data_IF_375454786298
#
_entry.id   IF_375454786298
#
_cell.length_a   1.000
_cell.length_b   1.000
_cell.length_c   1.000
_cell.angle_alpha   90.00
_cell.angle_beta   90.00
_cell.angle_gamma   90.00
#
_symmetry.space_group_name_H-M   'P 1'
#
loop_
_entity.id
_entity.type
_entity.pdbx_description
1 polymer ?
#
# COMPACT_ATOMS: atom_id res chain seq x y z
N UNK A 1 20.81 19.84 14.70
CA UNK A 1 19.68 19.39 13.81
C UNK A 1 19.34 17.68 14.24
N UNK A 2 18.53 17.83 14.69
CA UNK A 2 17.35 16.36 14.98
C UNK A 2 16.96 16.44 14.36
N UNK A 3 16.74 15.10 13.33
CA UNK A 3 16.36 14.50 11.86
C UNK A 3 16.35 12.87 12.71
N UNK A 4 14.31 12.99 12.99
CA UNK A 4 13.84 11.90 14.12
C UNK A 4 14.31 10.28 13.35
N UNK A 5 14.51 8.97 14.16
CA UNK A 5 15.02 7.73 13.98
C UNK A 5 13.80 7.19 13.17
N UNK A 6 14.57 6.98 11.72
CA UNK A 6 14.21 5.70 10.71
C UNK A 6 13.36 4.48 11.07
N UNK A 7 12.30 4.48 11.28
CA UNK A 7 11.23 3.40 11.85
C UNK A 7 11.83 2.30 10.83
N UNK A 8 12.17 1.26 10.84
CA UNK A 8 12.79 -0.07 10.37
C UNK A 8 11.40 -0.97 9.50
N UNK A 9 11.56 -0.64 8.39
CA UNK A 9 10.37 -1.90 7.59
C UNK A 9 11.43 -3.10 7.74
N UNK A 10 10.61 -4.21 8.47
CA UNK A 10 10.88 -5.42 8.48
C UNK A 10 10.20 -6.19 7.19
N UNK A 11 11.06 -6.67 6.43
CA UNK A 11 10.66 -7.41 5.45
C UNK A 11 10.16 -8.91 5.64
N UNK A 12 9.05 -9.24 6.19
CA UNK A 12 8.25 -10.45 5.88
C UNK A 12 7.32 -11.09 4.87
N UNK A 13 7.96 -12.32 4.31
CA UNK A 13 7.94 -12.97 3.30
C UNK A 13 6.10 -13.40 3.57
N UNK A 14 5.69 -12.63 2.20
CA UNK A 14 3.96 -12.41 2.02
C UNK A 14 3.56 -11.59 2.89
N UNK A 15 3.56 -10.79 3.71
CA UNK A 15 2.54 -9.51 4.00
C UNK A 15 3.71 -8.04 4.08
N UNK A 16 3.34 -6.85 3.09
CA UNK A 16 4.10 -5.64 3.51
C UNK A 16 3.45 -5.07 5.12
N UNK A 17 4.33 -5.00 5.70
CA UNK A 17 4.04 -4.49 7.23
C UNK A 17 4.64 -3.00 7.32
N UNK A 18 4.31 -1.83 7.03
CA UNK A 18 4.85 -0.36 7.77
C UNK A 18 4.30 -0.01 9.08
N UNK A 19 5.47 -0.16 9.81
CA UNK A 19 4.82 0.29 11.31
C UNK A 19 5.48 1.44 11.82
N UNK A 20 4.07 2.19 11.65
CA UNK A 20 3.72 3.66 11.83
C UNK A 20 2.31 3.44 13.15
N UNK A 21 3.24 3.59 14.61
CA UNK A 21 2.95 3.98 15.76
C UNK A 21 1.48 4.39 16.19
N UNK A 22 1.22 4.12 15.59
CA UNK A 22 -1.08 4.52 15.59
C UNK A 22 -1.66 3.64 15.09
N UNK A 23 -1.92 2.37 16.54
CA UNK A 23 -3.00 1.24 16.62
C UNK A 23 -4.23 0.68 16.06
N UNK A 24 -3.62 0.77 14.29
CA UNK A 24 -4.54 0.27 13.53
C UNK A 24 -3.19 -0.37 12.69
N UNK A 25 -3.13 -1.32 12.51
CA UNK A 25 -2.62 -2.58 11.20
C UNK A 25 -3.51 -2.58 9.81
N UNK A 26 -3.69 -1.44 8.68
CA UNK A 26 -4.92 -2.30 7.83
C UNK A 26 -4.49 -2.78 6.99
N UNK A 27 -3.37 -4.08 7.51
CA UNK A 27 -3.34 -5.19 5.99
C UNK A 27 -4.30 -5.53 6.36
N UNK A 28 -5.20 -5.78 5.76
CA UNK A 28 -6.69 -5.71 5.23
C UNK A 28 -6.43 -7.02 4.51
N UNK A 29 -7.21 -8.63 4.73
CA UNK A 29 -6.68 -9.09 3.60
C UNK A 29 -7.81 -9.20 2.83
N UNK A 30 -7.46 -9.68 1.65
CA UNK A 30 -7.79 -9.37 -0.01
C UNK A 30 -9.43 -9.52 0.01
N UNK A 31 -9.78 -10.17 0.81
CA UNK A 31 -11.04 -10.83 0.97
C UNK A 31 -12.24 -10.28 1.03
N UNK A 32 -11.69 -8.73 2.20
CA UNK A 32 -12.78 -8.00 2.59
C UNK A 32 -12.48 -6.35 2.25
N UNK A 33 -11.62 -6.25 1.17
CA UNK A 33 -11.26 -5.36 0.72
C UNK A 33 -12.79 -4.80 -0.29
N UNK A 34 -13.77 -5.57 -0.52
CA UNK A 34 -14.43 -4.73 -1.62
C UNK A 34 -15.99 -4.52 -0.47
N UNK A 35 -15.87 -4.88 0.85
CA UNK A 35 -16.56 -4.45 1.78
C UNK A 35 -16.39 -2.96 2.83
N UNK A 36 -14.72 -3.19 2.85
CA UNK A 36 -13.86 -1.95 3.22
C UNK A 36 -14.13 -0.38 2.43
N UNK A 37 -14.05 -0.68 1.14
CA UNK A 37 -14.17 0.17 0.44
C UNK A 37 -16.14 0.86 0.13
N UNK A 38 -16.51 0.38 1.07
CA UNK A 38 -18.25 0.91 1.07
C UNK A 38 -18.07 1.82 2.34
N UNK A 39 -17.53 1.36 3.09
CA UNK A 39 -17.30 2.11 4.06
C UNK A 39 -16.21 3.80 4.48
N UNK A 40 -16.74 4.98 4.64
CA UNK A 40 -15.78 6.19 4.45
C UNK A 40 -15.02 6.04 5.92
N UNK A 41 -13.93 6.85 5.80
CA UNK A 41 -13.29 6.85 6.91
C UNK A 41 -14.19 7.71 8.13
N UNK A 42 -15.13 8.09 8.08
CA UNK A 42 -16.13 8.81 9.27
C UNK A 42 -16.40 7.27 9.69
N UNK A 43 -16.48 6.01 9.50
CA UNK A 43 -17.36 4.77 9.74
C UNK A 43 -18.60 5.03 9.16
N UNK A 44 -18.89 6.14 8.48
CA UNK A 44 -20.26 6.12 7.43
C UNK A 44 -19.96 5.45 6.45
N UNK A 45 -21.61 4.35 5.41
CA UNK A 45 -21.16 3.73 4.45
C UNK A 45 -21.31 5.04 3.25
N UNK A 46 -20.76 4.84 2.10
CA UNK A 46 -20.82 5.66 1.21
C UNK A 46 -22.62 5.11 0.46
N UNK A 47 -23.01 6.24 -0.23
CA UNK A 47 -24.17 6.48 -0.58
C UNK A 47 -24.09 5.27 -1.62
N UNK A 48 -24.97 4.91 -1.93
CA UNK A 48 -25.34 3.47 -2.66
C UNK A 48 -24.85 3.91 -4.14
N UNK A 49 -25.24 4.86 -5.03
CA UNK A 49 -24.34 5.28 -6.02
C UNK A 49 -23.04 5.50 -5.98
N UNK A 50 -22.06 5.73 -4.80
CA UNK A 50 -21.02 5.92 -4.79
C UNK A 50 -19.91 4.12 -4.12
N UNK A 51 -21.16 3.28 -3.99
CA UNK A 51 -20.36 2.16 -3.65
C UNK A 51 -20.02 1.22 -5.33
N UNK A 52 -19.13 1.20 -5.30
CA UNK A 52 -18.26 0.09 -6.54
C UNK A 52 -18.55 -1.26 -6.38
N UNK A 53 -18.19 -1.90 -7.59
CA UNK A 53 -17.95 -2.98 -7.59
C UNK A 53 -16.32 -3.22 -8.01
N UNK A 54 -15.86 -3.46 -7.39
CA UNK A 54 -13.72 -3.11 -7.61
C UNK A 54 -13.46 -3.84 -8.79
N UNK A 55 -13.88 -5.22 -8.99
CA UNK A 55 -13.64 -5.84 -10.03
C UNK A 55 -14.26 -4.60 -11.44
N UNK A 56 -15.19 -4.00 -11.43
CA UNK A 56 -15.78 -3.33 -12.65
C UNK A 56 -14.82 -2.08 -12.62
N UNK A 57 -14.10 -1.89 -11.86
CA UNK A 57 -12.97 -0.38 -11.77
C UNK A 57 -12.01 -0.52 -12.77
N UNK A 58 -11.91 0.14 -13.29
CA UNK A 58 -10.13 0.57 -14.53
C UNK A 58 -9.12 -0.21 -13.63
N UNK A 59 -8.69 -1.26 -13.67
CA UNK A 59 -7.10 -1.54 -13.37
C UNK A 59 -5.93 -0.72 -14.24
N UNK A 60 -5.35 -0.35 -13.24
CA UNK A 60 -3.87 0.72 -13.73
C UNK A 60 -2.92 0.09 -12.90
N UNK A 61 -1.99 0.40 -13.34
CA UNK A 61 -0.65 -0.02 -13.08
C UNK A 61 0.44 1.36 -12.68
N UNK A 62 1.36 1.24 -11.25
CA UNK A 62 1.71 2.07 -11.32
C UNK A 62 3.39 1.76 -10.87
N UNK A 63 4.34 1.58 -11.28
CA UNK A 63 6.13 1.32 -11.07
C UNK A 63 6.37 2.39 -10.04
N UNK A 64 6.47 2.10 -8.72
CA UNK A 64 7.11 2.42 -7.37
C UNK A 64 8.66 2.04 -7.75
N UNK A 65 9.39 2.42 -6.31
CA UNK A 65 10.83 1.94 -6.18
C UNK A 65 10.60 1.57 -4.86
N UNK A 66 11.41 0.45 -4.53
CA UNK A 66 11.87 0.14 -2.93
C UNK A 66 13.29 0.68 -2.76
N UNK A 67 13.86 1.16 -2.07
CA UNK A 67 15.06 1.68 -1.72
C UNK A 67 15.48 1.50 -0.77
N UNK A 68 16.78 1.03 -0.68
CA UNK A 68 17.41 0.40 0.60
C UNK A 68 19.21 1.36 0.81
N UNK A 69 18.83 0.95 1.82
CA UNK A 69 20.95 1.61 2.40
C UNK A 69 21.47 0.61 2.71
N UNK A 70 22.33 0.43 1.51
CA UNK A 70 23.21 -1.26 1.29
C UNK A 70 24.62 -0.46 2.06
N UNK A 71 25.01 -0.87 3.12
CA UNK A 71 26.37 -0.81 3.74
C UNK A 71 27.34 -0.83 3.29
N UNK A 72 28.70 -0.13 2.49
CA UNK A 72 29.36 -0.41 2.18
C UNK A 72 31.01 -0.82 2.45
N UNK A 73 31.86 -1.59 2.50
CA UNK A 73 33.00 -1.03 3.20
C UNK A 73 33.28 -0.22 2.70
N UNK A 74 33.69 0.21 2.22
CA UNK A 74 34.43 2.11 1.74
C UNK A 74 34.18 3.01 2.16
N UNK A 75 32.90 3.22 2.23
CA UNK A 75 31.97 4.45 1.69
C UNK A 75 31.30 4.30 3.53
N UNK A 76 31.87 5.14 4.70
CA UNK A 76 30.94 5.46 6.14
C UNK A 76 29.62 5.74 5.80
N UNK A 77 28.90 6.52 4.40
CA UNK A 77 28.04 6.60 3.92
C UNK A 77 27.22 6.09 2.96
N UNK A 78 26.61 4.67 3.58
CA UNK A 78 25.83 3.70 2.58
C UNK A 78 25.62 3.81 1.17
N UNK A 79 25.61 3.47 0.12
CA UNK A 79 24.64 3.27 -0.77
C UNK A 79 23.32 3.24 -1.12
N UNK A 80 23.03 3.63 -1.02
CA UNK A 80 21.34 3.69 -1.68
C UNK A 80 21.03 2.54 -2.49
N UNK A 81 20.16 1.43 -2.50
CA UNK A 81 20.00 0.63 -4.13
C UNK A 81 18.38 0.74 -3.93
N UNK A 82 18.21 1.08 -5.08
CA UNK A 82 16.25 1.29 -5.68
C UNK A 82 16.35 -0.12 -6.37
N UNK A 83 14.92 -1.11 -6.49
CA UNK A 83 14.73 -1.81 -7.22
C UNK A 83 13.01 -2.17 -7.26
N UNK A 84 12.46 -1.63 -9.07
CA UNK A 84 11.23 -1.46 -9.27
C UNK A 84 10.81 -2.14 -8.67
N UNK A 85 9.05 -1.75 -8.22
CA UNK A 85 8.24 -2.44 -7.80
C UNK A 85 6.57 -2.27 -8.71
N UNK A 86 6.05 -3.08 -9.31
CA UNK A 86 4.55 -2.61 -9.91
C UNK A 86 3.78 -3.31 -8.55
N UNK A 87 3.28 -1.86 -8.52
CA UNK A 87 2.03 -1.57 -7.82
C UNK A 87 0.76 -1.63 -8.46
N UNK A 88 -0.48 -2.10 -7.99
CA UNK A 88 -1.83 -1.95 -8.93
C UNK A 88 -3.05 -1.31 -8.24
N UNK A 89 -3.95 -1.02 -8.95
CA UNK A 89 -4.78 0.19 -8.24
C UNK A 89 -6.02 -0.32 -9.52
N UNK A 90 -7.27 -0.22 -8.69
CA UNK A 90 -8.75 -0.07 -8.99
C UNK A 90 -9.27 1.32 -8.93
N UNK A 91 -9.62 2.29 -9.83
CA UNK A 91 -9.88 3.68 -10.29
C UNK A 91 -11.29 3.45 -10.82
N UNK A 92 -11.71 4.29 -9.84
CA UNK A 92 -13.62 4.00 -10.06
C UNK A 92 -14.18 5.78 -10.50
N UNK A 93 -15.61 5.00 -11.32
CA UNK A 93 -15.50 6.74 -12.18
C UNK A 93 -15.88 7.93 -10.96
N UNK A 94 -16.28 7.74 -9.49
CA UNK A 94 -16.23 9.08 -9.02
C UNK A 94 -14.78 9.29 -8.32
N UNK A 95 -13.90 8.22 -8.87
CA UNK A 95 -12.21 8.93 -8.54
C UNK A 95 -11.84 8.26 -6.81
N UNK A 96 -12.65 7.24 -6.55
CA UNK A 96 -12.48 6.42 -5.45
C UNK A 96 -10.96 5.52 -6.22
N UNK A 97 -9.83 5.66 -5.46
CA UNK A 97 -8.91 5.07 -5.99
C UNK A 97 -8.30 4.09 -4.83
N UNK A 98 -8.10 2.37 -4.92
CA UNK A 98 -7.35 1.74 -3.86
C UNK A 98 -6.39 1.20 -4.88
N UNK A 99 -5.82 0.45 -3.74
CA UNK A 99 -4.58 -0.63 -4.15
C UNK A 99 -4.98 -1.86 -3.94
N UNK A 100 -4.92 -2.57 -5.17
CA UNK A 100 -5.61 -3.85 -5.22
C UNK A 100 -4.43 -4.72 -5.99
N UNK A 101 -2.60 -4.53 -5.54
CA UNK A 101 -1.85 -5.52 -5.87
C UNK A 101 -1.81 -6.66 -5.33
N UNK A 102 -2.13 -6.96 -3.59
CA UNK A 102 -2.23 -8.12 -2.95
C UNK A 102 -3.67 -8.83 -3.99
N UNK A 103 -4.99 -8.02 -3.86
CA UNK A 103 -5.58 -8.74 -4.34
C UNK A 103 -5.99 -8.84 -5.59
N UNK A 104 -5.41 -9.12 -6.75
CA UNK A 104 -5.20 -9.25 -7.98
C UNK A 104 -4.45 -10.61 -8.17
N UNK A 105 -3.47 -10.72 -6.99
CA UNK A 105 -2.88 -11.92 -6.93
C UNK A 105 -2.96 -12.85 -6.53
N UNK A 106 -4.21 -12.98 -5.67
CA UNK A 106 -5.12 -14.09 -4.86
C UNK A 106 -6.30 -14.34 -5.71
N UNK A 107 -6.66 -14.01 -6.60
CA UNK A 107 -7.79 -14.06 -7.39
C UNK A 107 -7.63 -14.42 -8.89
#
# INVERSE_FOLDING_TARGET
>A
SLVPKSSAIVSVHHTLCLTISISTLLCSPSTDLEAKTKILPSGKFRKPENQHQLNKCKLQELVQFDCEVKGHKKHKNGIVVCAPIVRVFRRCKDGLTVETTAWETEN
#
